data_IF_583191878585
#
_entry.id   IF_583191878585
#
_cell.length_a   1.000
_cell.length_b   1.000
_cell.length_c   1.000
_cell.angle_alpha   90.00
_cell.angle_beta   90.00
_cell.angle_gamma   90.00
#
_symmetry.space_group_name_H-M   'P 1'
#
loop_
_entity.id
_entity.type
_entity.pdbx_description
1 polymer ?
#
# COMPACT_ATOMS: atom_id res chain seq x y z
N UNK A 1 -9.95 -2.26 14.89
CA UNK A 1 -10.95 -1.86 15.85
C UNK A 1 -11.35 -2.29 17.24
N UNK A 2 -11.16 -1.55 18.25
CA UNK A 2 -10.57 -2.50 19.51
C UNK A 2 -12.33 -2.88 20.01
N UNK A 3 -12.59 -4.00 20.92
CA UNK A 3 -13.56 -4.42 21.66
C UNK A 3 -13.23 -4.70 22.80
N UNK A 4 -14.49 -4.43 23.48
CA UNK A 4 -14.54 -3.98 25.26
C UNK A 4 -14.93 -5.20 25.25
N UNK A 5 -15.50 -5.66 26.64
CA UNK A 5 -16.25 -6.23 27.65
C UNK A 5 -16.60 -5.20 28.62
N UNK A 6 -18.23 -4.98 28.92
CA UNK A 6 -18.77 -4.34 30.05
C UNK A 6 -18.87 -5.47 30.97
N UNK A 7 -17.87 -5.16 32.11
CA UNK A 7 -17.44 -5.76 32.91
C UNK A 7 -19.12 -6.51 33.73
N UNK A 8 -20.32 -5.39 33.67
CA UNK A 8 -21.77 -5.58 34.47
C UNK A 8 -22.55 -6.33 33.75
N UNK A 9 -22.41 -6.56 32.65
CA UNK A 9 -23.26 -7.42 31.73
C UNK A 9 -21.98 -8.29 30.84
N UNK A 10 -21.04 -8.26 30.78
CA UNK A 10 -20.57 -9.11 30.17
C UNK A 10 -20.75 -9.25 27.96
N UNK A 11 -21.02 -8.16 27.61
CA UNK A 11 -21.33 -7.31 26.36
C UNK A 11 -20.22 -7.46 25.65
N UNK A 12 -20.19 -7.90 24.74
CA UNK A 12 -18.48 -7.31 23.75
C UNK A 12 -19.41 -6.39 22.93
N UNK A 13 -18.57 -5.16 22.73
CA UNK A 13 -18.85 -3.64 22.49
C UNK A 13 -17.45 -2.80 21.92
N UNK A 14 -17.84 -2.65 20.23
CA UNK A 14 -16.88 -2.02 19.33
C UNK A 14 -16.66 -0.58 19.97
N UNK A 15 -15.33 0.12 19.91
CA UNK A 15 -15.35 1.38 20.56
C UNK A 15 -16.42 2.45 20.51
N UNK A 16 -16.71 2.29 19.14
CA UNK A 16 -17.50 3.06 18.37
C UNK A 16 -18.81 2.95 18.94
N UNK A 17 -19.77 1.97 20.07
CA UNK A 17 -20.57 1.63 19.80
C UNK A 17 -20.76 1.65 21.39
N UNK A 18 -19.21 1.77 22.82
CA UNK A 18 -19.64 1.77 23.85
C UNK A 18 -20.48 3.04 24.48
N UNK A 19 -20.02 4.20 23.71
CA UNK A 19 -21.12 5.48 24.51
C UNK A 19 -22.48 4.75 23.87
N UNK A 20 -23.16 4.25 23.26
CA UNK A 20 -24.43 3.27 22.99
C UNK A 20 -24.58 2.88 24.08
N UNK A 21 -23.96 1.79 24.22
CA UNK A 21 -23.87 0.75 25.58
C UNK A 21 -23.84 1.41 26.64
N UNK A 22 -22.89 2.24 26.83
CA UNK A 22 -23.25 3.35 28.08
C UNK A 22 -24.33 3.76 29.02
N UNK A 23 -25.38 4.46 27.65
CA UNK A 23 -26.38 4.89 28.02
C UNK A 23 -27.86 3.79 28.00
N UNK A 24 -27.00 2.48 27.45
CA UNK A 24 -28.36 1.20 27.51
C UNK A 24 -27.94 0.42 28.72
N UNK A 25 -27.18 0.20 29.52
CA UNK A 25 -26.22 -0.68 30.33
C UNK A 25 -25.82 0.48 31.31
N UNK A 26 -27.07 0.87 32.34
CA UNK A 26 -27.20 1.67 34.05
C UNK A 26 -25.84 1.09 34.16
N UNK A 27 -25.58 -0.17 34.34
CA UNK A 27 -24.03 -1.25 35.56
C UNK A 27 -22.52 -0.21 34.60
N UNK A 28 -22.71 -0.16 33.53
CA UNK A 28 -21.37 -0.05 32.43
C UNK A 28 -20.30 0.86 33.42
N UNK A 29 -19.71 0.63 34.39
CA UNK A 29 -19.07 1.29 34.88
C UNK A 29 -17.46 1.58 34.78
N UNK A 30 -17.08 0.05 34.08
CA UNK A 30 -15.27 -0.28 33.39
C UNK A 30 -15.77 -1.00 32.56
N UNK A 31 -15.06 -0.89 31.72
CA UNK A 31 -14.96 -1.80 29.96
C UNK A 31 -13.45 -2.68 30.39
N UNK A 32 -13.50 -3.79 29.83
CA UNK A 32 -12.08 -4.71 30.03
C UNK A 32 -11.77 -4.84 28.46
N UNK A 33 -11.04 -4.12 27.95
CA UNK A 33 -10.28 -4.17 26.74
C UNK A 33 -10.06 -6.25 26.25
N UNK A 34 -10.63 -6.46 25.16
CA UNK A 34 -10.33 -8.11 24.77
C UNK A 34 -9.11 -8.02 24.17
N UNK A 35 -8.66 -7.39 23.92
CA UNK A 35 -7.07 -7.60 23.35
C UNK A 35 -5.75 -7.68 24.49
N UNK A 36 -5.39 -6.46 25.34
CA UNK A 36 -4.74 -6.37 26.14
C UNK A 36 -5.30 -6.52 27.82
N UNK A 37 -6.64 -6.79 28.05
CA UNK A 37 -7.28 -7.72 28.87
C UNK A 37 -6.93 -6.13 30.44
N UNK A 38 -6.51 -4.95 29.95
CA UNK A 38 -6.60 -3.64 30.58
C UNK A 38 -8.27 -3.00 30.86
N UNK A 39 -8.47 -2.67 32.50
CA UNK A 39 -10.12 -2.42 32.25
C UNK A 39 -10.00 -0.83 32.66
N UNK A 40 -10.38 -0.24 32.24
CA UNK A 40 -10.94 1.36 31.89
C UNK A 40 -11.93 1.46 32.40
N UNK A 41 -11.93 3.15 33.39
CA UNK A 41 -12.89 3.16 33.66
C UNK A 41 -13.44 4.55 33.42
N UNK A 42 -15.05 4.80 33.69
CA UNK A 42 -15.81 5.93 33.01
C UNK A 42 -15.36 5.81 31.69
N UNK A 43 -14.51 7.14 30.53
CA UNK A 43 -14.43 7.87 29.80
C UNK A 43 -13.34 7.10 29.30
N UNK A 44 -11.47 6.37 30.19
CA UNK A 44 -10.93 6.14 29.85
C UNK A 44 -10.40 5.42 28.42
N UNK A 45 -11.32 4.29 28.05
CA UNK A 45 -11.02 3.76 27.28
C UNK A 45 -11.04 4.63 25.49
N UNK A 46 -11.62 6.17 25.83
CA UNK A 46 -11.55 6.90 24.48
C UNK A 46 -9.83 6.92 24.09
N UNK A 47 -9.17 7.22 25.11
CA UNK A 47 -7.67 7.32 25.13
C UNK A 47 -7.00 6.13 24.30
N UNK A 48 -7.65 4.54 24.87
CA UNK A 48 -7.11 3.55 24.14
C UNK A 48 -7.24 3.73 22.60
N UNK A 49 -6.36 4.08 21.98
CA UNK A 49 -5.75 3.69 20.56
C UNK A 49 -5.07 2.69 19.80
N UNK A 50 -3.96 2.30 20.67
CA UNK A 50 -3.38 1.21 20.16
C UNK A 50 -3.58 -0.04 21.41
N UNK A 51 -3.16 -1.12 21.02
CA UNK A 51 -3.28 -2.37 21.91
C UNK A 51 -1.96 -2.58 22.01
N UNK A 52 -1.29 -3.51 23.57
CA UNK A 52 -0.29 -4.56 23.05
C UNK A 52 -0.66 -5.52 22.18
N UNK A 53 0.69 -6.22 21.42
CA UNK A 53 0.54 -7.56 20.48
C UNK A 53 0.26 -8.58 20.98
N UNK A 54 0.33 -9.72 20.61
CA UNK A 54 -0.06 -10.56 21.21
C UNK A 54 1.87 -11.43 21.78
N UNK A 55 2.85 -10.94 20.55
CA UNK A 55 4.21 -11.35 20.79
C UNK A 55 4.60 -10.33 21.76
N UNK A 56 4.10 -9.35 22.46
CA UNK A 56 4.59 -8.41 23.90
C UNK A 56 3.97 -8.90 24.61
N UNK A 57 2.72 -9.61 24.80
CA UNK A 57 2.26 -10.23 25.67
C UNK A 57 2.31 -11.26 26.40
N UNK A 58 3.05 -11.95 25.46
CA UNK A 58 3.11 -13.69 25.90
C UNK A 58 5.02 -14.04 25.41
N UNK A 59 5.43 -13.61 25.07
CA UNK A 59 6.48 -13.40 24.32
C UNK A 59 8.06 -13.79 25.16
N UNK A 60 7.90 -13.57 26.89
CA UNK A 60 8.17 -13.34 27.77
C UNK A 60 8.96 -12.33 28.14
N UNK A 61 10.19 -12.45 29.53
CA UNK A 61 10.42 -11.41 29.76
C UNK A 61 11.84 -10.59 28.53
N UNK A 62 12.40 -11.77 28.03
CA UNK A 62 13.39 -11.53 26.98
C UNK A 62 12.67 -10.95 25.40
N UNK A 63 11.65 -10.53 25.45
CA UNK A 63 10.80 -10.31 23.79
C UNK A 63 11.52 -8.93 23.37
N UNK A 64 11.94 -9.29 22.23
CA UNK A 64 12.73 -8.12 22.07
C UNK A 64 11.41 -7.88 20.73
N UNK A 65 10.81 -6.76 20.24
CA UNK A 65 9.85 -6.86 19.13
C UNK A 65 10.81 -6.52 17.56
N UNK A 66 10.28 -7.73 17.02
CA UNK A 66 11.33 -7.72 15.60
C UNK A 66 11.35 -6.12 14.89
N UNK A 67 12.00 -5.55 14.25
CA UNK A 67 12.45 -5.04 13.67
C UNK A 67 12.09 -4.55 12.56
N UNK A 68 11.41 -5.61 12.00
CA UNK A 68 9.89 -5.27 11.19
C UNK A 68 8.80 -4.65 11.86
N UNK A 69 8.69 -5.10 12.46
CA UNK A 69 7.08 -4.46 13.28
C UNK A 69 6.87 -2.90 13.10
N UNK A 70 7.52 -2.36 14.02
CA UNK A 70 7.35 -0.83 13.60
C UNK A 70 8.07 -0.21 12.93
N UNK A 71 8.53 -0.73 11.78
CA UNK A 71 9.02 -0.06 10.36
C UNK A 71 8.32 1.47 9.55
N UNK A 72 6.93 1.11 9.90
CA UNK A 72 6.43 2.13 9.27
C UNK A 72 6.03 3.29 10.16
N UNK A 73 5.90 2.91 11.35
CA UNK A 73 6.26 3.93 12.32
C UNK A 73 7.55 4.69 12.48
N UNK A 74 8.36 4.07 12.62
CA UNK A 74 9.91 4.80 12.88
C UNK A 74 9.75 5.54 11.30
N UNK A 75 9.52 5.40 10.52
CA UNK A 75 9.56 6.06 9.25
C UNK A 75 8.52 7.09 9.28
N UNK A 76 7.35 7.40 10.43
CA UNK A 76 6.37 8.05 10.54
C UNK A 76 7.31 8.93 11.55
N UNK A 77 7.92 8.67 12.62
CA UNK A 77 8.64 9.27 13.71
C UNK A 77 9.89 10.24 12.68
N UNK A 78 10.60 9.83 11.86
CA UNK A 78 11.82 9.83 11.81
C UNK A 78 11.45 11.68 10.91
N UNK A 79 9.80 10.81 9.96
CA UNK A 79 9.19 12.23 9.43
C UNK A 79 9.16 13.43 9.76
N UNK A 80 8.63 13.19 11.34
CA UNK A 80 8.11 14.20 12.02
C UNK A 80 9.32 14.76 12.55
N UNK A 81 10.46 14.40 13.30
CA UNK A 81 11.52 15.06 13.78
C UNK A 81 12.30 15.80 12.41
N UNK A 82 12.15 15.29 11.02
CA UNK A 82 12.77 15.82 10.37
C UNK A 82 12.04 16.89 9.36
N UNK A 83 10.59 16.77 10.20
CA UNK A 83 9.62 18.48 9.83
C UNK A 83 10.33 19.33 11.20
N UNK A 84 10.09 19.10 12.16
CA UNK A 84 10.43 19.90 13.03
C UNK A 84 11.55 20.53 13.35
N UNK A 85 13.00 19.24 13.29
CA UNK A 85 14.27 20.20 12.82
C UNK A 85 14.53 21.42 11.72
N UNK A 86 13.49 20.98 10.48
CA UNK A 86 13.87 21.68 9.24
C UNK A 86 12.85 23.19 9.35
N UNK A 87 11.75 23.33 10.48
CA UNK A 87 11.28 24.51 11.03
C UNK A 87 11.97 24.96 12.15
N UNK A 88 12.60 24.54 12.85
CA UNK A 88 14.06 25.20 13.92
C UNK A 88 14.93 25.49 13.33
N UNK A 89 15.54 25.12 12.28
CA UNK A 89 17.00 25.33 11.56
C UNK A 89 16.13 26.44 10.43
N UNK A 90 14.91 26.66 10.10
CA UNK A 90 14.41 27.47 8.40
C UNK A 90 13.97 28.68 9.56
N UNK A 91 14.57 29.71 10.26
CA UNK A 91 13.80 30.89 10.63
C UNK A 91 12.78 31.28 9.56
N UNK A 92 11.31 31.11 9.40
CA UNK A 92 10.93 31.52 8.25
C UNK A 92 9.84 31.88 9.19
N UNK A 93 9.39 33.33 8.33
CA UNK A 93 8.62 34.51 8.94
C UNK A 93 7.27 34.37 8.16
N UNK A 94 6.46 34.95 8.79
CA UNK A 94 4.91 35.33 7.97
C UNK A 94 3.63 33.71 8.03
N UNK A 95 3.32 34.17 7.12
CA UNK A 95 2.07 33.38 7.11
C UNK A 95 2.71 31.58 7.04
N UNK A 96 3.52 31.34 6.83
CA UNK A 96 4.05 30.06 5.85
C UNK A 96 4.57 29.42 7.81
N UNK A 97 4.56 30.62 8.74
CA UNK A 97 5.23 30.25 9.89
C UNK A 97 3.94 29.54 10.77
N UNK A 98 3.32 30.24 10.83
CA UNK A 98 1.86 29.56 11.33
C UNK A 98 1.29 28.35 11.00
N UNK A 99 1.78 28.01 9.73
CA UNK A 99 0.75 26.94 8.89
C UNK A 99 1.67 25.94 9.84
N UNK A 100 2.97 25.93 9.52
CA UNK A 100 4.16 25.24 9.92
C UNK A 100 4.10 24.53 11.18
N UNK A 101 4.03 25.32 12.04
CA UNK A 101 3.53 25.33 13.27
C UNK A 101 2.38 24.66 13.77
N UNK A 102 1.14 24.52 12.70
CA UNK A 102 0.05 24.14 13.07
C UNK A 102 -0.25 22.50 12.27
N UNK A 103 1.29 22.27 11.70
CA UNK A 103 1.53 20.77 10.84
C UNK A 103 2.23 20.44 12.01
N UNK A 104 2.68 20.43 12.84
CA UNK A 104 3.30 19.99 13.77
C UNK A 104 2.33 19.05 14.78
N UNK A 105 1.27 20.13 15.06
CA UNK A 105 0.23 19.60 16.09
C UNK A 105 0.14 18.15 15.75
N UNK A 106 -0.02 17.65 14.88
CA UNK A 106 -0.16 16.55 14.24
C UNK A 106 0.60 15.20 13.70
N UNK A 107 0.43 13.99 14.70
CA UNK A 107 1.48 13.03 14.85
C UNK A 107 1.15 11.72 13.31
N UNK A 108 0.80 12.53 12.61
CA UNK A 108 0.05 11.39 11.04
C UNK A 108 -0.07 12.43 9.82
N UNK A 109 1.56 13.05 9.65
CA UNK A 109 1.52 13.94 8.57
C UNK A 109 1.90 13.42 7.57
N UNK A 110 0.92 13.48 5.97
CA UNK A 110 1.01 12.54 4.85
C UNK A 110 2.65 12.67 4.13
N UNK A 111 3.48 12.20 3.92
CA UNK A 111 4.62 11.66 3.26
C UNK A 111 5.15 11.69 1.99
N UNK A 112 3.22 12.13 0.91
CA UNK A 112 3.33 12.08 -0.35
C UNK A 112 2.70 13.62 -0.68
N UNK A 113 3.06 14.52 -1.51
CA UNK A 113 2.34 15.70 -1.88
C UNK A 113 0.76 15.63 -2.28
N UNK A 114 0.59 14.83 -2.99
CA UNK A 114 -1.02 14.95 -3.52
C UNK A 114 -2.28 14.48 -1.92
N UNK A 115 -1.74 13.64 -1.14
CA UNK A 115 -1.78 13.41 0.26
C UNK A 115 -1.85 14.48 1.41
N UNK A 116 -0.71 15.11 1.20
CA UNK A 116 -0.37 16.04 2.06
C UNK A 116 -1.39 17.61 1.63
N UNK A 117 -1.48 17.91 0.58
CA UNK A 117 -2.05 18.67 -0.23
C UNK A 117 -3.61 18.33 0.06
N UNK A 118 -4.07 17.34 -0.14
CA UNK A 118 -5.61 17.09 0.29
C UNK A 118 -5.66 17.08 2.23
N UNK A 119 -4.81 17.03 2.73
CA UNK A 119 -4.76 16.73 4.20
C UNK A 119 -5.08 18.27 4.89
N UNK A 120 -3.89 19.02 4.04
CA UNK A 120 -4.37 20.61 4.33
C UNK A 120 -5.44 21.32 4.40
N UNK A 121 -6.02 20.95 2.82
CA UNK A 121 -7.54 21.40 2.09
C UNK A 121 -8.49 20.62 3.23
N UNK A 122 -8.57 19.64 3.71
CA UNK A 122 -9.37 18.98 4.39
C UNK A 122 -9.34 19.39 6.11
N UNK A 123 -7.80 19.16 6.78
CA UNK A 123 -7.70 19.04 8.28
C UNK A 123 -7.85 20.48 8.83
N UNK A 124 -6.81 21.45 8.13
CA UNK A 124 -6.73 22.68 8.30
C UNK A 124 -7.66 23.84 7.37
N UNK A 125 -8.66 23.48 6.61
CA UNK A 125 -9.38 24.23 5.31
C UNK A 125 -8.31 25.29 4.76
N UNK A 126 -7.12 25.02 4.39
CA UNK A 126 -6.41 25.99 3.66
C UNK A 126 -6.35 25.27 2.41
N UNK A 127 -6.74 26.89 1.36
CA UNK A 127 -6.45 26.12 -0.56
C UNK A 127 -5.52 27.13 -1.18
N UNK A 128 -4.77 27.68 -0.46
CA UNK A 128 -4.04 29.10 -0.95
C UNK A 128 -2.82 27.71 -2.10
N UNK A 129 -2.51 27.19 -2.93
CA UNK A 129 -1.99 26.80 -3.53
C UNK A 129 -0.45 26.60 -3.23
N UNK A 130 -0.07 28.00 -3.13
CA UNK A 130 1.45 28.58 -3.30
C UNK A 130 1.69 28.36 -2.01
N UNK A 131 1.40 28.63 -0.62
CA UNK A 131 1.35 28.21 0.39
C UNK A 131 1.95 26.90 0.72
N UNK A 132 0.83 25.72 0.31
CA UNK A 132 0.57 24.59 0.40
C UNK A 132 2.01 23.73 -0.43
N UNK A 133 2.52 24.40 -1.68
CA UNK A 133 3.68 23.90 -2.45
C UNK A 133 4.97 24.90 -1.76
N UNK A 134 4.53 26.17 -1.04
CA UNK A 134 5.94 26.04 -0.48
C UNK A 134 6.46 25.44 0.88
N UNK A 135 5.27 24.91 1.83
CA UNK A 135 5.36 24.16 3.20
C UNK A 135 5.85 22.97 2.68
N UNK A 136 5.00 22.36 1.41
CA UNK A 136 5.41 20.87 0.95
C UNK A 136 7.10 20.98 0.34
N UNK A 137 7.44 22.00 -0.37
CA UNK A 137 8.91 22.13 -0.92
C UNK A 137 9.91 21.80 0.48
N UNK A 138 9.53 22.92 1.10
CA UNK A 138 10.74 22.62 2.61
C UNK A 138 10.68 21.50 3.06
N UNK A 139 9.54 20.09 2.71
CA UNK A 139 10.25 19.50 3.52
C UNK A 139 10.37 18.12 2.21
N UNK A 140 10.24 18.85 1.06
CA UNK A 140 10.36 17.57 -0.16
C UNK A 140 11.90 17.47 -0.43
N UNK A 141 12.91 18.23 -0.14
CA UNK A 141 14.12 18.72 -0.28
C UNK A 141 15.17 17.84 0.39
N UNK A 142 14.63 17.11 1.92
CA UNK A 142 15.15 15.98 1.79
C UNK A 142 15.05 14.43 2.01
N UNK A 143 13.60 14.78 0.37
CA UNK A 143 13.23 13.08 0.34
C UNK A 143 14.35 12.85 -0.65
N UNK A 144 14.75 13.71 -1.63
CA UNK A 144 15.66 13.40 -2.52
C UNK A 144 16.98 12.90 -2.04
N UNK A 145 17.46 13.02 -0.75
CA UNK A 145 18.48 12.66 0.04
C UNK A 145 18.95 11.12 0.29
N UNK A 146 17.20 10.81 0.78
CA UNK A 146 17.52 9.05 0.89
C UNK A 146 17.40 8.51 -0.01
N UNK A 147 17.08 8.71 -1.19
CA UNK A 147 16.97 7.83 -2.89
C UNK A 147 18.98 7.98 -2.87
N UNK A 148 19.92 8.76 -2.30
CA UNK A 148 21.27 8.62 -3.05
C UNK A 148 21.93 8.15 -1.86
N UNK A 149 21.42 8.15 -0.73
CA UNK A 149 22.56 7.25 0.36
C UNK A 149 22.67 6.28 0.52
N UNK A 150 22.66 5.21 -0.54
CA UNK A 150 22.81 3.88 -0.64
C UNK A 150 23.58 3.17 -1.69
N UNK A 151 24.56 4.27 -2.40
CA UNK A 151 25.48 3.63 -3.25
C UNK A 151 27.04 4.56 -3.07
N UNK A 152 28.11 4.27 -3.50
CA UNK A 152 29.68 3.99 -3.08
C UNK A 152 29.83 3.69 -1.54
N UNK A 153 30.66 2.80 -1.11
CA UNK A 153 31.76 2.59 -1.24
C UNK A 153 31.84 1.09 -1.58
N UNK A 154 32.25 0.39 -2.56
CA UNK A 154 33.48 0.25 -2.93
C UNK A 154 33.64 0.22 -4.21
N UNK A 155 34.55 0.86 -5.18
CA UNK A 155 34.97 0.32 -6.45
C UNK A 155 35.93 -1.38 -6.73
N UNK A 156 36.26 -2.08 -7.74
CA UNK A 156 34.91 -1.87 -8.95
C UNK A 156 35.14 -2.50 -10.48
N UNK A 157 34.77 -3.26 -11.05
CA UNK A 157 34.81 -2.96 -12.22
C UNK A 157 33.33 -3.75 -13.02
N UNK A 158 33.02 -2.42 -14.09
CA UNK A 158 32.17 -2.76 -15.15
C UNK A 158 30.81 -3.05 -15.07
N UNK A 159 29.93 -2.45 -15.73
CA UNK A 159 28.38 -3.36 -15.99
C UNK A 159 27.27 -2.65 -15.92
N UNK A 160 26.19 -1.92 -15.96
CA UNK A 160 25.44 -1.59 -16.84
C UNK A 160 23.94 -1.77 -15.72
N UNK A 161 23.26 -1.07 -16.22
CA UNK A 161 21.89 -1.11 -15.50
C UNK A 161 21.28 -0.29 -14.11
N UNK A 162 20.16 0.64 -13.49
CA UNK A 162 19.68 0.44 -12.78
C UNK A 162 18.12 -0.06 -12.66
N UNK A 163 17.12 -0.07 -11.39
CA UNK A 163 16.08 -0.10 -11.40
C UNK A 163 15.68 0.12 -10.31
N UNK A 164 14.63 0.95 -9.50
CA UNK A 164 13.90 1.22 -8.80
C UNK A 164 12.86 0.41 -8.22
N UNK A 165 13.33 -0.41 -6.42
CA UNK A 165 12.55 -1.49 -6.18
C UNK A 165 11.70 -0.99 -4.67
N UNK A 166 10.67 -0.36 -4.85
CA UNK A 166 9.95 -0.39 -3.59
C UNK A 166 8.84 -1.40 -3.32
N UNK A 167 8.87 -1.96 -2.37
CA UNK A 167 7.87 -3.42 -2.08
C UNK A 167 6.81 -2.37 -1.96
N UNK A 168 5.64 -3.53 -2.84
CA UNK A 168 4.25 -3.78 -1.87
C UNK A 168 3.52 -4.54 -2.02
N UNK A 169 3.46 -4.94 -0.84
CA UNK A 169 2.67 -6.82 -0.40
C UNK A 169 1.43 -5.87 -0.68
N UNK A 170 0.86 -6.87 -1.03
CA UNK A 170 -0.76 -6.80 -1.34
C UNK A 170 -1.06 -8.24 -0.36
N UNK A 171 -1.53 -7.65 0.92
CA UNK A 171 -2.86 -8.88 1.78
C UNK A 171 -3.97 -9.21 0.76
N UNK A 172 -4.30 -10.28 0.84
CA UNK A 172 -5.62 -10.62 -0.13
C UNK A 172 -6.54 -10.89 0.92
N UNK A 173 -7.61 -10.42 0.74
CA UNK A 173 -8.98 -11.43 1.19
C UNK A 173 -9.54 -12.30 0.47
N UNK A 174 -9.24 -13.22 1.44
CA UNK A 174 -10.59 -14.59 1.02
C UNK A 174 -11.83 -14.44 1.09
N UNK A 175 -12.96 -15.09 0.32
CA UNK A 175 -13.98 -15.43 0.59
C UNK A 175 -14.28 -16.46 -0.14
N UNK A 176 -14.58 -17.42 0.75
CA UNK A 176 -14.97 -18.89 0.27
C UNK A 176 -16.29 -19.21 -0.22
N UNK A 177 -16.58 -19.83 -1.23
CA UNK A 177 -17.71 -21.06 -1.00
C UNK A 177 -17.27 -21.91 -2.39
N UNK A 178 -17.93 -23.32 -2.32
CA UNK A 178 -17.92 -24.20 -2.54
C UNK A 178 -19.31 -25.20 -2.44
N UNK A 179 -19.29 -26.57 -2.90
CA UNK A 179 -19.03 -27.32 -4.20
C UNK A 179 -19.80 -27.49 -5.84
N UNK A 180 -19.62 -28.07 -6.93
CA UNK A 180 -19.77 -29.37 -7.59
C UNK A 180 -18.71 -29.95 -8.51
N UNK A 181 -18.74 -31.12 -8.99
CA UNK A 181 -17.68 -32.34 -9.26
C UNK A 181 -18.62 -32.90 -11.21
N UNK A 182 -17.89 -32.53 -11.82
CA UNK A 182 -17.49 -33.10 -13.26
C UNK A 182 -17.39 -33.23 -14.71
N UNK A 183 -15.79 -33.84 -15.03
CA UNK A 183 -15.49 -34.31 -16.49
C UNK A 183 -16.02 -34.04 -17.65
N UNK A 184 -14.33 -34.17 -18.62
CA UNK A 184 -14.57 -34.25 -20.02
C UNK A 184 -14.55 -33.24 -20.68
N UNK A 185 -12.87 -32.97 -21.82
CA UNK A 185 -12.89 -33.17 -23.32
C UNK A 185 -13.06 -32.60 -24.00
N UNK A 186 -12.88 -31.15 -24.80
CA UNK A 186 -12.84 -31.01 -25.83
C UNK A 186 -13.68 -30.25 -27.02
N UNK A 187 -13.71 -29.78 -28.34
CA UNK A 187 -12.66 -28.56 -28.77
C UNK A 187 -13.46 -27.32 -29.03
N UNK A 188 -12.53 -26.28 -29.40
CA UNK A 188 -12.91 -24.98 -29.86
C UNK A 188 -14.42 -24.53 -30.98
N UNK A 189 -14.54 -23.67 -31.30
CA UNK A 189 -15.35 -22.85 -32.07
C UNK A 189 -15.69 -21.42 -32.25
N UNK A 190 -15.29 -21.06 -33.30
CA UNK A 190 -15.72 -19.63 -33.66
C UNK A 190 -16.77 -18.92 -33.81
N UNK A 191 -17.34 -17.72 -33.49
CA UNK A 191 -17.98 -16.90 -33.94
C UNK A 191 -18.04 -15.41 -33.39
N UNK A 192 -18.38 -14.50 -34.53
CA UNK A 192 -17.99 -13.46 -34.15
C UNK A 192 -19.19 -11.85 -34.33
N UNK A 193 -19.09 -10.88 -34.29
CA UNK A 193 -19.89 -9.93 -34.74
C UNK A 193 -20.98 -9.39 -33.40
N UNK A 194 -21.58 -8.08 -32.91
CA UNK A 194 -20.77 -6.72 -33.24
C UNK A 194 -21.32 -6.15 -32.15
N UNK A 195 -21.36 -4.22 -32.03
CA UNK A 195 -20.49 -3.66 -32.52
C UNK A 195 -19.94 -2.25 -31.55
N UNK A 196 -18.43 -1.66 -31.40
CA UNK A 196 -18.68 -0.15 -31.51
C UNK A 196 -17.27 -0.30 -31.34
N UNK A 197 -16.91 1.34 -32.06
CA UNK A 197 -15.42 1.55 -32.59
C UNK A 197 -14.55 2.03 -31.70
N UNK A 198 -13.43 1.98 -31.78
CA UNK A 198 -12.34 2.90 -32.14
C UNK A 198 -11.20 2.45 -32.85
N UNK A 199 -10.59 3.19 -33.85
CA UNK A 199 -9.83 2.49 -35.37
C UNK A 199 -7.77 2.24 -35.06
N UNK A 200 -7.62 1.58 -35.45
CA UNK A 200 -5.98 0.99 -36.11
C UNK A 200 -5.06 1.16 -34.42
N UNK A 201 -4.53 -0.21 -34.74
CA UNK A 201 -2.83 -0.32 -34.79
C UNK A 201 -2.22 -1.92 -34.67
N UNK A 202 -2.00 -2.24 -35.63
CA UNK A 202 -0.91 -3.79 -35.23
C UNK A 202 -1.48 -4.48 -34.80
N UNK A 203 -2.18 -5.75 -35.20
CA UNK A 203 -2.41 -7.08 -34.73
C UNK A 203 -1.52 -7.74 -34.23
N UNK A 204 -0.95 -7.81 -33.26
CA UNK A 204 0.42 -8.28 -31.76
C UNK A 204 -0.38 -9.49 -31.21
N UNK A 205 -0.17 -10.49 -31.30
CA UNK A 205 -0.91 -11.97 -31.15
C UNK A 205 -0.14 -12.21 -29.78
N UNK A 206 -0.35 -11.29 -28.36
CA UNK A 206 -0.24 -11.46 -26.99
C UNK A 206 0.31 -13.33 -26.65
N UNK A 207 -0.88 -14.00 -26.96
CA UNK A 207 -1.08 -15.54 -26.48
C UNK A 207 0.32 -16.08 -26.80
N UNK A 208 0.40 -15.98 -28.82
CA UNK A 208 1.32 -16.64 -29.13
C UNK A 208 2.58 -16.01 -28.91
N UNK A 209 2.92 -15.15 -28.32
CA UNK A 209 4.20 -14.50 -27.64
C UNK A 209 4.48 -14.79 -26.87
N UNK A 210 4.10 -15.16 -25.80
CA UNK A 210 3.83 -15.64 -24.44
C UNK A 210 4.09 -17.20 -24.93
N UNK A 211 3.62 -17.71 -25.81
CA UNK A 211 3.56 -19.02 -25.67
C UNK A 211 5.30 -19.48 -26.09
N UNK A 212 5.82 -18.67 -27.40
CA UNK A 212 7.21 -18.84 -27.92
C UNK A 212 7.93 -18.22 -27.10
N UNK A 213 7.75 -17.23 -26.01
CA UNK A 213 8.88 -17.36 -24.75
C UNK A 213 8.54 -18.84 -23.50
N UNK A 214 8.01 -19.27 -23.60
CA UNK A 214 8.16 -20.35 -22.41
C UNK A 214 8.40 -21.62 -23.16
N UNK A 215 8.28 -21.64 -24.45
CA UNK A 215 8.92 -22.44 -25.04
C UNK A 215 10.47 -23.00 -25.15
N UNK A 216 11.37 -21.10 -24.63
CA UNK A 216 12.89 -21.52 -24.53
C UNK A 216 12.80 -21.97 -23.09
N UNK A 217 11.65 -22.09 -22.20
CA UNK A 217 12.28 -21.88 -20.86
C UNK A 217 11.38 -23.08 -20.10
N UNK A 218 11.13 -24.23 -20.21
CA UNK A 218 10.33 -25.64 -20.16
C UNK A 218 10.50 -25.76 -18.43
N UNK A 219 11.12 -25.53 -17.94
CA UNK A 219 11.03 -25.57 -16.18
C UNK A 219 10.12 -23.98 -15.56
N UNK A 220 9.51 -23.29 -16.44
CA UNK A 220 8.86 -21.91 -16.01
C UNK A 220 9.37 -20.86 -15.80
N UNK A 221 8.64 -19.94 -15.91
CA UNK A 221 9.47 -18.88 -16.08
C UNK A 221 8.28 -17.64 -14.94
N UNK A 222 9.13 -17.12 -14.14
CA UNK A 222 8.35 -15.94 -13.27
C UNK A 222 7.57 -14.92 -14.25
N UNK A 223 6.24 -14.60 -14.22
CA UNK A 223 5.39 -13.86 -14.24
C UNK A 223 6.50 -12.22 -14.57
N UNK A 224 6.77 -11.93 -13.98
CA UNK A 224 7.79 -10.33 -13.85
C UNK A 224 8.51 -10.61 -15.00
N UNK A 225 9.29 -11.46 -15.31
CA UNK A 225 10.23 -12.07 -16.48
C UNK A 225 9.31 -12.34 -17.86
N UNK A 226 8.24 -12.98 -17.79
CA UNK A 226 7.54 -13.62 -19.23
C UNK A 226 7.09 -12.13 -19.55
N UNK A 227 6.03 -11.03 -18.66
CA UNK A 227 6.14 -10.05 -19.07
C UNK A 227 6.65 -8.74 -19.47
N UNK A 228 7.76 -8.99 -19.04
CA UNK A 228 8.93 -8.00 -19.71
C UNK A 228 9.28 -8.46 -21.13
N UNK A 229 9.39 -9.85 -21.46
CA UNK A 229 9.48 -10.16 -22.28
C UNK A 229 9.18 -9.91 -23.72
N UNK A 230 7.18 -10.47 -23.62
CA UNK A 230 6.43 -9.95 -24.57
C UNK A 230 6.00 -8.68 -24.25
N UNK A 231 6.24 -7.69 -23.51
CA UNK A 231 6.18 -6.53 -23.98
C UNK A 231 7.34 -5.74 -24.59
N UNK A 232 8.48 -6.56 -24.57
CA UNK A 232 9.79 -5.58 -25.35
C UNK A 232 9.40 -6.30 -26.79
N UNK A 233 9.05 -7.49 -27.29
CA UNK A 233 8.74 -8.32 -28.26
C UNK A 233 7.25 -7.25 -29.42
N UNK A 234 6.52 -6.92 -28.40
CA UNK A 234 5.42 -5.95 -28.59
C UNK A 234 6.21 -4.38 -28.75
N UNK A 235 7.06 -3.98 -28.66
CA UNK A 235 7.66 -3.06 -28.83
C UNK A 235 8.52 -2.87 -29.67
N UNK A 236 9.00 -3.86 -30.11
CA UNK A 236 9.73 -4.24 -31.56
C UNK A 236 8.90 -4.35 -32.73
N UNK A 237 7.83 -5.60 -32.16
CA UNK A 237 7.04 -5.37 -33.57
C UNK A 237 5.78 -3.83 -33.96
N UNK A 238 5.61 -3.12 -32.62
CA UNK A 238 5.19 -1.72 -32.80
C UNK A 238 5.73 -0.41 -32.86
N UNK A 239 6.10 0.05 -34.55
CA UNK A 239 7.51 0.51 -33.91
C UNK A 239 6.58 2.65 -33.93
N UNK A 240 5.43 2.70 -33.76
CA UNK A 240 4.74 3.84 -32.92
C UNK A 240 3.92 3.36 -32.08
N UNK A 241 4.56 2.59 -30.86
CA UNK A 241 4.41 2.39 -29.52
C UNK A 241 3.74 3.81 -28.43
N UNK A 242 2.44 4.47 -28.60
CA UNK A 242 1.90 5.17 -27.96
C UNK A 242 1.08 4.84 -26.65
N UNK A 243 1.34 3.85 -26.41
CA UNK A 243 0.95 3.02 -24.69
C UNK A 243 1.71 3.19 -23.90
N UNK A 244 1.26 4.04 -22.80
CA UNK A 244 2.27 3.75 -21.30
C UNK A 244 2.88 2.66 -20.81
N UNK A 245 3.31 2.04 -20.04
CA UNK A 245 4.12 1.27 -19.59
C UNK A 245 3.18 0.62 -18.99
N UNK A 246 1.78 2.02 -18.14
CA UNK A 246 1.29 0.64 -17.61
C UNK A 246 -0.22 0.26 -18.00
N UNK A 247 -0.45 1.04 -19.24
CA UNK A 247 -1.35 -0.01 -20.64
C UNK A 247 -0.91 -1.43 -20.72
N UNK A 248 0.17 -0.80 -21.43
CA UNK A 248 1.07 -2.63 -21.83
C UNK A 248 0.52 -3.68 -20.50
N UNK A 249 0.75 -3.49 -19.20
CA UNK A 249 1.08 -3.84 -18.36
C UNK A 249 -0.38 -4.64 -18.17
N UNK A 250 -1.43 -4.05 -18.29
CA UNK A 250 -2.95 -4.14 -18.33
C UNK A 250 -3.57 -5.04 -19.34
N UNK A 251 -3.19 -4.57 -20.85
CA UNK A 251 -3.06 -5.64 -21.95
C UNK A 251 -2.44 -6.59 -21.57
N UNK A 252 -1.31 -6.71 -21.25
CA UNK A 252 -0.82 -8.40 -20.89
C UNK A 252 -1.62 -9.13 -19.73
N UNK A 253 -1.88 -8.77 -18.89
CA UNK A 253 -2.51 -9.27 -18.19
C UNK A 253 -4.31 -9.93 -18.27
N UNK A 254 -4.45 -8.78 -19.15
CA UNK A 254 -5.92 -9.28 -19.27
C UNK A 254 -6.18 -10.24 -20.69
N UNK A 255 -4.79 -10.42 -21.94
CA UNK A 255 -4.48 -11.45 -22.56
C UNK A 255 -4.14 -12.84 -22.21
N UNK A 256 -3.15 -12.72 -21.67
CA UNK A 256 -2.32 -13.97 -21.04
C UNK A 256 -2.47 -14.69 -20.09
N UNK A 257 -3.01 -13.55 -19.07
CA UNK A 257 -2.76 -14.06 -17.43
C UNK A 257 -4.34 -14.66 -17.24
N UNK A 258 -5.11 -14.16 -18.01
CA UNK A 258 -6.86 -14.17 -17.90
C UNK A 258 -7.01 -15.25 -19.40
N UNK A 259 -6.36 -15.68 -20.10
CA UNK A 259 -6.34 -17.07 -20.87
C UNK A 259 -6.32 -18.31 -20.24
N UNK A 260 -7.05 -19.25 -20.54
CA UNK A 260 -7.04 -20.73 -19.69
C UNK A 260 -5.71 -21.31 -20.18
N UNK A 261 -4.91 -21.10 -21.13
CA UNK A 261 -3.61 -21.86 -21.92
C UNK A 261 -2.72 -21.19 -20.39
N UNK A 262 -2.87 -20.26 -19.63
CA UNK A 262 -1.58 -20.07 -19.11
C UNK A 262 -2.11 -20.23 -17.45
N UNK A 263 -1.22 -20.70 -16.51
CA UNK A 263 -1.44 -21.60 -15.27
C UNK A 263 -0.23 -20.77 -14.57
N UNK A 264 -0.59 -19.67 -13.79
CA UNK A 264 0.41 -19.32 -12.37
C UNK A 264 0.38 -20.19 -11.59
N UNK A 265 1.60 -20.95 -11.15
CA UNK A 265 2.04 -21.77 -10.60
C UNK A 265 2.48 -20.98 -9.33
N UNK A 266 1.14 -20.66 -8.04
CA UNK A 266 1.73 -19.96 -6.95
C UNK A 266 2.48 -21.03 -5.85
N UNK A 267 3.58 -20.85 -6.20
CA UNK A 267 4.42 -21.33 -4.84
C UNK A 267 3.77 -21.03 -3.44
N UNK A 268 3.70 -22.28 -2.61
CA UNK A 268 2.97 -22.19 -1.28
C UNK A 268 4.34 -21.63 -0.34
#
# INVERSE_FOLDING_TARGET
>A
MVFFTCDACGQSVKKNQVENHCFQCRGCRSLSCMDCNVVFWGDDYKNHVKCVTEDERYGGKDYQPKASSNKGEIKQEKWIEHIQSTISSKKIPGPLSGLLNQIITYSNIPRKQSKFENFLKNSLKIRNPNLISQAWEIFAQSTKNESESSKVTVNGTKAVNGTNGVNHNTSTKRSADSPSVQTAKKPCLDDSSNSKEVVSKNNFNWCEAAEKVLLDFPSGLSEKKLRKEVIAQYKAAVATCSLSNSELKKIFRNNVLQSPSFCLNVAN
#
